data_IF_656941806013
#
_entry.id   IF_656941806013
#
_cell.length_a   1.000
_cell.length_b   1.000
_cell.length_c   1.000
_cell.angle_alpha   90.00
_cell.angle_beta   90.00
_cell.angle_gamma   90.00
#
_symmetry.space_group_name_H-M   'P 1'
#
loop_
_entity.id
_entity.type
_entity.pdbx_description
1 polymer ?
#
# COMPACT_ATOMS: atom_id res chain seq x y z
N UNK A 1 4.98 -15.68 -3.22
CA UNK A 1 5.37 -14.52 -2.38
C UNK A 1 4.54 -14.38 -0.94
N UNK A 2 5.64 -14.34 0.06
CA UNK A 2 5.66 -13.76 1.24
C UNK A 2 6.03 -12.74 2.00
N UNK A 3 4.83 -11.32 2.12
CA UNK A 3 5.65 -9.84 2.57
C UNK A 3 5.18 -10.10 4.34
N UNK A 4 6.49 -11.01 5.18
CA UNK A 4 6.00 -11.04 6.29
C UNK A 4 5.86 -9.77 7.19
N UNK A 5 6.49 -8.63 6.32
CA UNK A 5 6.24 -7.33 7.37
C UNK A 5 4.91 -6.35 6.70
N UNK A 6 3.85 -6.59 6.98
CA UNK A 6 3.04 -5.68 5.65
C UNK A 6 2.14 -4.71 7.04
N UNK A 7 2.60 -4.18 6.70
CA UNK A 7 2.57 -2.64 7.32
C UNK A 7 0.57 -2.21 7.38
N UNK A 8 0.33 -2.23 8.15
CA UNK A 8 -1.21 -1.90 7.57
C UNK A 8 -0.71 -0.11 7.49
N UNK A 9 -1.51 0.36 6.57
CA UNK A 9 -1.28 2.17 5.99
C UNK A 9 -1.70 2.48 7.32
N UNK A 10 -1.73 3.60 8.09
CA UNK A 10 -2.65 4.59 8.64
C UNK A 10 -3.62 5.27 8.34
N UNK A 11 -4.54 4.94 9.16
CA UNK A 11 -5.92 6.22 8.59
C UNK A 11 -5.72 7.28 8.48
N UNK A 12 -5.62 8.44 7.32
CA UNK A 12 -5.57 9.33 7.44
C UNK A 12 -6.67 10.27 8.25
N UNK A 13 -5.82 10.82 9.35
CA UNK A 13 -7.23 12.12 10.45
C UNK A 13 -7.75 12.68 9.35
N UNK A 14 -7.66 13.15 8.42
CA UNK A 14 -8.25 13.98 7.28
C UNK A 14 -9.43 12.97 6.54
N UNK A 15 -9.37 11.37 6.33
CA UNK A 15 -10.04 10.88 6.08
C UNK A 15 -11.24 10.42 6.28
N UNK A 16 -11.10 10.36 8.14
CA UNK A 16 -12.48 10.14 9.27
C UNK A 16 -13.03 11.30 8.94
N UNK A 17 -12.17 12.41 9.21
CA UNK A 17 -13.00 14.21 9.36
C UNK A 17 -14.08 14.07 7.92
N UNK A 18 -13.47 13.65 7.07
CA UNK A 18 -14.17 13.57 5.46
C UNK A 18 -15.22 12.38 5.27
N UNK A 19 -15.08 11.60 6.10
CA UNK A 19 -16.09 10.88 6.28
C UNK A 19 -15.45 9.95 4.10
N UNK A 20 -14.27 9.89 4.26
CA UNK A 20 -14.11 9.18 3.00
C UNK A 20 -14.14 7.64 3.34
N UNK A 21 -15.02 6.27 2.47
CA UNK A 21 -14.31 5.18 2.45
C UNK A 21 -14.20 5.08 1.18
N UNK A 22 -12.89 3.66 0.62
CA UNK A 22 -13.41 3.51 -0.38
C UNK A 22 -12.01 2.63 -0.65
N UNK A 23 -11.74 1.33 -1.55
CA UNK A 23 -10.80 0.81 -2.56
C UNK A 23 -9.78 1.59 -2.88
N UNK A 24 -8.21 1.44 -2.28
CA UNK A 24 -7.29 1.95 -2.73
C UNK A 24 -6.06 0.72 -3.52
N UNK A 25 -6.55 0.61 -4.84
CA UNK A 25 -5.39 0.08 -5.71
C UNK A 25 -4.03 0.10 -5.74
N UNK A 26 -2.79 -0.25 -5.16
CA UNK A 26 -1.55 0.16 -5.28
C UNK A 26 -0.82 -0.98 -5.74
N UNK A 27 0.38 -0.66 -7.14
CA UNK A 27 1.05 -2.00 -7.70
C UNK A 27 2.30 -1.22 -6.38
N UNK A 28 3.08 -2.18 -5.94
CA UNK A 28 4.80 -2.03 -5.73
C UNK A 28 5.41 -2.89 -6.65
N UNK A 29 6.92 -2.14 -6.99
CA UNK A 29 7.70 -2.61 -7.42
C UNK A 29 8.63 -3.44 -6.36
N UNK A 30 8.76 -4.81 -6.38
CA UNK A 30 10.03 -5.17 -5.39
C UNK A 30 10.95 -5.67 -5.97
N UNK A 31 12.14 -5.14 -5.47
CA UNK A 31 13.28 -5.55 -5.96
C UNK A 31 14.45 -6.15 -4.79
N UNK A 32 14.71 -7.29 -4.86
CA UNK A 32 16.16 -8.16 -3.83
C UNK A 32 15.13 -7.91 -2.45
N UNK A 33 13.68 -7.96 -2.34
CA UNK A 33 12.91 -8.03 -1.24
C UNK A 33 12.40 -7.03 -0.27
N UNK A 34 12.70 -5.84 -1.05
CA UNK A 34 12.28 -4.76 -0.80
C UNK A 34 11.42 -3.86 -1.24
N UNK A 35 10.41 -3.44 -1.24
CA UNK A 35 9.69 -2.17 -1.86
C UNK A 35 10.47 -1.42 -2.58
N UNK A 36 10.95 -0.93 -3.96
CA UNK A 36 11.56 0.11 -4.47
C UNK A 36 10.27 1.44 -4.76
N UNK A 37 9.46 0.71 -5.41
CA UNK A 37 8.20 2.17 -6.31
C UNK A 37 7.33 1.26 -5.65
N UNK A 38 6.17 2.17 -5.72
CA UNK A 38 4.76 2.04 -5.30
C UNK A 38 3.92 3.29 -6.01
N UNK A 39 3.06 2.64 -7.13
CA UNK A 39 2.78 3.50 -7.70
C UNK A 39 0.88 3.16 -7.42
N UNK A 40 0.16 3.99 -6.96
CA UNK A 40 -1.02 4.23 -6.96
C UNK A 40 -2.02 3.96 -8.37
N UNK A 41 -2.81 2.87 -8.74
CA UNK A 41 -3.71 2.64 -10.46
C UNK A 41 -5.02 3.40 -9.46
N UNK A 42 -5.49 3.09 -8.71
CA UNK A 42 -6.57 3.67 -8.43
C UNK A 42 -6.88 3.76 -6.91
N UNK A 43 -8.07 4.83 -6.68
CA UNK A 43 -8.82 5.01 -5.53
C UNK A 43 -8.76 6.65 -4.51
N UNK A 44 -9.20 6.65 -3.54
CA UNK A 44 -9.05 8.17 -2.88
C UNK A 44 -7.66 8.95 -2.94
N UNK A 45 -7.52 10.18 -3.24
CA UNK A 45 -6.22 10.91 -3.02
C UNK A 45 -5.61 11.08 -1.98
N UNK A 46 -6.56 11.05 -0.72
CA UNK A 46 -6.64 11.60 1.00
C UNK A 46 -5.61 9.58 1.40
N UNK A 47 -6.08 8.81 1.15
CA UNK A 47 -4.97 7.53 1.29
C UNK A 47 -3.79 7.50 0.01
N UNK A 48 -3.36 7.93 -0.36
CA UNK A 48 -2.25 7.61 -1.47
C UNK A 48 -1.07 7.94 -0.51
N UNK A 49 -1.12 8.76 -0.02
CA UNK A 49 0.37 9.22 1.09
C UNK A 49 0.70 8.14 2.34
N UNK A 50 -0.57 7.94 2.80
CA UNK A 50 -0.93 6.48 3.72
C UNK A 50 -0.06 5.53 3.11
N UNK A 51 -1.03 4.75 2.31
CA UNK A 51 -0.46 3.54 1.40
C UNK A 51 0.88 3.77 0.84
N UNK A 52 1.22 4.32 0.23
CA UNK A 52 2.74 4.93 -0.38
C UNK A 52 3.68 4.69 0.55
N UNK A 53 3.64 5.26 2.03
CA UNK A 53 4.19 5.30 2.90
C UNK A 53 4.64 3.76 3.97
N UNK A 54 2.97 3.50 3.94
CA UNK A 54 3.05 2.18 4.47
C UNK A 54 3.81 0.55 3.63
N UNK A 55 3.63 0.98 2.26
CA UNK A 55 3.87 -0.11 1.72
C UNK A 55 5.94 -0.20 1.48
N UNK A 56 6.12 1.44 1.69
CA UNK A 56 7.70 1.84 1.44
C UNK A 56 8.28 0.96 2.47
N UNK A 57 7.74 0.82 3.50
CA UNK A 57 8.00 0.03 4.71
C UNK A 57 8.28 -1.70 4.98
N UNK A 58 7.60 -2.14 3.34
CA UNK A 58 7.42 -3.75 3.40
C UNK A 58 8.24 -4.13 3.47
N UNK A 59 8.70 -5.26 4.20
CA UNK A 59 10.04 -6.30 3.50
C UNK A 59 9.16 -8.08 3.28
N UNK A 60 9.66 -7.85 2.16
CA UNK A 60 8.98 -9.12 1.01
C UNK A 60 10.16 -9.81 0.95
N UNK A 61 10.05 -11.25 1.52
CA UNK A 61 11.00 -12.48 1.22
C UNK A 61 10.98 -12.35 -0.59
N UNK A 62 11.58 -12.24 -0.73
CA UNK A 62 11.35 -12.37 -2.50
C UNK A 62 12.43 -12.81 -3.39
N UNK A 63 12.49 -13.64 -4.18
CA UNK A 63 13.78 -14.31 -5.17
C UNK A 63 14.63 -13.11 -5.32
N UNK A 64 15.80 -13.51 -6.89
CA UNK A 64 16.53 -12.13 -7.23
C UNK A 64 15.39 -11.65 -8.40
N UNK A 65 14.46 -11.72 -8.74
CA UNK A 65 13.80 -11.53 -9.78
C UNK A 65 12.74 -10.39 -8.97
N UNK A 66 12.99 -8.77 -10.10
CA UNK A 66 11.84 -7.89 -9.78
C UNK A 66 10.11 -8.73 -9.55
N UNK A 67 9.68 -8.37 -9.07
CA UNK A 67 8.46 -8.78 -8.90
C UNK A 67 7.74 -7.45 -8.99
N UNK A 68 6.76 -7.50 -9.36
CA UNK A 68 5.29 -6.40 -9.65
C UNK A 68 4.42 -7.19 -8.73
N UNK A 69 3.75 -6.68 -7.49
CA UNK A 69 2.90 -6.99 -6.79
C UNK A 69 1.51 -6.04 -6.94
N UNK A 70 0.39 -6.35 -7.04
CA UNK A 70 -0.42 -5.20 -6.66
C UNK A 70 -1.50 -5.58 -6.05
N UNK A 71 -1.68 -4.85 -4.91
CA UNK A 71 -2.53 -5.03 -3.81
C UNK A 71 -3.89 -4.03 -3.58
N UNK A 72 -4.70 -4.10 -2.91
CA UNK A 72 -5.87 -3.05 -2.93
C UNK A 72 -6.27 -3.44 -1.63
N UNK A 73 -6.07 -2.33 -0.91
CA UNK A 73 -6.88 -1.75 0.49
C UNK A 73 -8.03 -0.96 0.50
N UNK A 74 -8.83 -2.16 1.38
CA UNK A 74 -9.87 -1.17 1.70
C UNK A 74 -10.20 -0.36 2.95
N UNK A 75 -10.64 0.55 2.48
CA UNK A 75 -10.68 1.64 4.01
C UNK A 75 -12.49 1.95 3.90
N UNK A 76 -13.20 0.95 5.41
CA UNK A 76 -14.41 1.43 5.64
C UNK A 76 -14.09 2.59 6.69
N UNK A 77 -15.25 2.83 7.27
CA UNK A 77 -15.49 3.87 8.46
C UNK A 77 -16.75 3.26 8.90
N UNK A 78 -16.59 2.21 9.81
CA UNK A 78 -17.48 1.86 11.09
C UNK A 78 -18.38 3.36 11.85
#
# INVERSE_FOLDING_TARGET
MVCPTQVKPELPRRALQEGTSGVVRAQARISGGVVKEVTILSGPRVFHAAVRSAMLQYKCVSGADDVIAVQEFEFKIE
#
